data_IF_890648041926
#
_entry.id   IF_890648041926
#
_cell.length_a   1.000
_cell.length_b   1.000
_cell.length_c   1.000
_cell.angle_alpha   90.00
_cell.angle_beta   90.00
_cell.angle_gamma   90.00
#
_symmetry.space_group_name_H-M   'P 1'
#
loop_
_entity.id
_entity.type
_entity.pdbx_description
1 polymer ?
#
# COMPACT_ATOMS: atom_id res chain seq x y z
N UNK A 1 -15.54 -17.76 2.06
CA UNK A 1 -16.09 -17.04 3.38
C UNK A 1 -14.72 -16.78 3.52
N UNK A 2 -14.09 -15.43 2.82
CA UNK A 2 -13.07 -14.68 3.25
C UNK A 2 -12.99 -13.92 3.96
N UNK A 3 -13.72 -12.92 4.08
CA UNK A 3 -13.94 -11.69 5.09
C UNK A 3 -13.67 -12.06 6.33
N UNK A 4 -14.42 -13.07 7.02
CA UNK A 4 -14.56 -14.07 8.33
C UNK A 4 -13.26 -14.28 9.11
N UNK A 5 -12.67 -14.72 7.95
CA UNK A 5 -10.73 -15.32 8.17
C UNK A 5 -9.96 -13.80 8.46
N UNK A 6 -10.04 -13.15 7.44
CA UNK A 6 -9.26 -11.76 7.27
C UNK A 6 -9.35 -11.09 8.85
N UNK A 7 -10.84 -10.98 9.17
CA UNK A 7 -11.18 -10.53 10.53
C UNK A 7 -10.30 -11.29 11.77
N UNK A 8 -10.60 -12.74 11.77
CA UNK A 8 -9.59 -13.39 12.88
C UNK A 8 -8.50 -13.24 12.67
N UNK A 9 -7.56 -13.39 11.39
CA UNK A 9 -6.47 -12.99 11.57
C UNK A 9 -5.78 -11.37 12.13
N UNK A 10 -7.07 -10.50 12.40
CA UNK A 10 -6.88 -9.12 12.49
C UNK A 10 -7.27 -9.38 14.18
N UNK A 11 -7.69 -9.83 14.40
CA UNK A 11 -7.86 -9.81 16.15
C UNK A 11 -6.81 -10.51 16.71
N UNK A 12 -6.15 -11.50 15.98
CA UNK A 12 -5.05 -12.66 16.24
C UNK A 12 -3.92 -11.67 16.29
N UNK A 13 -3.91 -11.17 15.36
CA UNK A 13 -2.02 -10.17 14.89
C UNK A 13 -1.79 -9.11 15.76
N UNK A 14 -0.75 -9.01 15.97
CA UNK A 14 0.17 -7.55 16.40
C UNK A 14 -0.30 -6.67 15.36
N UNK A 15 -0.18 -5.49 16.41
CA UNK A 15 -0.04 -4.23 15.51
C UNK A 15 1.17 -3.71 14.27
N UNK A 16 0.62 -3.52 13.23
CA UNK A 16 1.37 -2.99 11.76
C UNK A 16 1.54 -4.49 11.26
N UNK A 17 1.08 -5.78 11.13
CA UNK A 17 1.08 -6.62 10.55
C UNK A 17 0.62 -6.80 9.00
N UNK A 18 1.68 -7.66 8.15
CA UNK A 18 1.14 -7.75 7.05
C UNK A 18 0.16 -8.85 6.60
N UNK A 19 -1.34 -8.82 6.16
CA UNK A 19 -2.06 -9.79 5.70
C UNK A 19 -1.75 -10.46 4.25
N UNK A 20 -1.64 -11.17 4.01
CA UNK A 20 -1.84 -11.56 2.25
C UNK A 20 -2.87 -12.60 2.30
N UNK A 21 -3.70 -12.36 1.50
CA UNK A 21 -5.01 -12.71 1.03
C UNK A 21 -5.06 -13.65 -0.75
N UNK A 22 -4.76 -14.56 -0.15
CA UNK A 22 -4.41 -15.68 -1.85
C UNK A 22 -5.54 -16.34 -1.42
N UNK A 23 -6.59 -15.85 -3.24
CA UNK A 23 -7.93 -16.36 -3.44
C UNK A 23 -8.52 -16.58 -4.78
N UNK A 24 -9.29 -17.30 -5.64
CA UNK A 24 -9.63 -17.40 -6.69
C UNK A 24 -11.18 -16.91 -6.83
N UNK A 25 -11.80 -16.55 -6.00
CA UNK A 25 -13.39 -16.51 -5.82
C UNK A 25 -13.15 -14.78 -5.16
N UNK A 26 -14.59 -14.23 -5.54
CA UNK A 26 -15.32 -13.15 -4.69
C UNK A 26 -15.70 -14.06 -3.64
N UNK A 27 -15.97 -12.81 -2.46
CA UNK A 27 -16.45 -13.21 -1.04
C UNK A 27 -17.84 -13.71 -1.22
N UNK A 28 -18.54 -14.72 -0.27
CA UNK A 28 -19.98 -14.45 0.43
C UNK A 28 -20.08 -13.37 1.10
N UNK A 29 -18.88 -13.48 2.53
CA UNK A 29 -19.00 -13.02 3.63
C UNK A 29 -18.61 -10.88 3.62
N UNK A 30 -18.96 -10.17 2.57
CA UNK A 30 -19.13 -9.06 2.32
C UNK A 30 -19.90 -8.27 3.24
N UNK A 31 -20.93 -8.75 4.55
CA UNK A 31 -21.45 -8.35 5.15
C UNK A 31 -20.35 -7.87 6.61
N UNK A 32 -19.34 -9.10 6.38
CA UNK A 32 -18.47 -8.24 7.56
C UNK A 32 -17.24 -7.34 7.26
N UNK A 33 -17.45 -6.51 6.24
CA UNK A 33 -16.32 -5.50 5.58
C UNK A 33 -16.07 -4.43 6.57
N UNK A 34 -17.22 -3.97 7.57
CA UNK A 34 -17.21 -2.45 7.91
C UNK A 34 -16.54 -3.06 9.34
N UNK A 35 -16.41 -4.70 9.89
CA UNK A 35 -16.06 -5.04 11.30
C UNK A 35 -14.32 -4.82 10.93
N UNK A 36 -14.13 -5.36 9.77
CA UNK A 36 -13.01 -5.71 9.05
C UNK A 36 -11.90 -3.93 9.15
N UNK A 37 -12.97 -2.84 8.24
CA UNK A 37 -12.10 -2.04 8.46
C UNK A 37 -11.61 -1.32 9.83
N UNK A 38 -12.88 -1.64 11.10
CA UNK A 38 -12.38 -0.79 12.11
C UNK A 38 -11.28 -1.66 12.73
N UNK A 39 -11.17 -2.69 12.59
CA UNK A 39 -9.84 -3.48 13.20
C UNK A 39 -8.48 -3.11 12.57
N UNK A 40 -8.94 -3.04 10.63
CA UNK A 40 -7.66 -2.47 10.57
C UNK A 40 -7.12 -0.55 10.55
N UNK A 41 -8.01 -0.36 11.35
CA UNK A 41 -7.37 1.30 11.74
C UNK A 41 -7.17 0.92 12.97
N UNK A 42 -7.77 0.27 13.40
CA UNK A 42 -6.78 0.05 14.95
C UNK A 42 -5.76 -0.50 15.14
N UNK A 43 -5.63 -1.73 14.23
CA UNK A 43 -3.81 -2.34 14.60
C UNK A 43 -3.33 -1.69 13.55
N UNK A 44 -3.23 -1.27 12.70
CA UNK A 44 -2.53 -0.15 11.72
C UNK A 44 -2.03 -1.37 10.92
N UNK A 45 -2.45 -2.57 9.98
CA UNK A 45 -2.34 -3.75 9.90
C UNK A 45 -2.32 -3.53 8.45
N UNK A 46 -1.82 -4.10 7.23
CA UNK A 46 -1.98 -3.80 5.87
C UNK A 46 -2.56 -5.55 5.36
N UNK A 47 -3.51 -5.31 4.28
CA UNK A 47 -3.84 -6.29 3.66
C UNK A 47 -3.76 -5.96 2.27
N UNK A 48 -2.73 -7.06 1.70
CA UNK A 48 -2.90 -7.59 0.63
C UNK A 48 -3.37 -8.27 -0.43
N UNK A 49 -4.07 -8.45 -1.59
CA UNK A 49 -4.89 -9.32 -2.34
C UNK A 49 -4.56 -9.85 -3.18
N UNK A 50 -4.31 -10.87 -3.80
CA UNK A 50 -3.96 -11.61 -4.47
C UNK A 50 -4.88 -12.57 -5.12
N UNK A 51 -5.11 -12.71 -6.20
CA UNK A 51 -6.71 -13.02 -6.72
C UNK A 51 -5.97 -13.52 -8.26
N UNK A 52 -6.59 -14.70 -7.98
CA UNK A 52 -5.90 -15.80 -9.30
C UNK A 52 -7.58 -16.23 -9.87
N UNK A 53 -8.08 -15.56 -10.47
CA UNK A 53 -9.71 -16.13 -11.51
C UNK A 53 -9.79 -15.44 -12.20
N UNK A 54 -10.94 -15.61 -12.89
CA UNK A 54 -11.98 -14.77 -13.72
C UNK A 54 -12.98 -14.31 -13.13
N UNK A 55 -12.76 -13.42 -12.31
CA UNK A 55 -13.66 -12.57 -11.17
C UNK A 55 -14.42 -11.89 -12.17
N UNK A 56 -15.20 -12.71 -13.31
CA UNK A 56 -15.80 -11.69 -14.08
C UNK A 56 -16.91 -10.58 -14.16
N UNK A 57 -16.93 -10.01 -12.74
CA UNK A 57 -17.68 -8.89 -11.97
C UNK A 57 -16.62 -8.25 -10.98
N UNK A 58 -16.51 -7.15 -11.41
CA UNK A 58 -15.45 -6.41 -10.87
C UNK A 58 -16.60 -5.06 -10.08
N UNK A 59 -17.70 -5.49 -10.50
CA UNK A 59 -18.75 -4.57 -10.07
C UNK A 59 -19.70 -5.39 -9.13
N UNK A 60 -19.30 -6.48 -8.36
CA UNK A 60 -19.65 -7.37 -7.62
C UNK A 60 -19.23 -6.79 -6.22
N UNK A 61 -20.55 -6.70 -4.93
CA UNK A 61 -20.17 -6.00 -3.41
C UNK A 61 -18.82 -7.06 -3.44
N UNK A 62 -19.15 -8.34 -2.88
CA UNK A 62 -17.83 -9.00 -2.56
C UNK A 62 -16.38 -9.24 -2.77
N UNK A 63 -16.54 -8.17 -4.79
CA UNK A 63 -15.01 -8.02 -4.93
C UNK A 63 -14.86 -6.45 -4.18
N UNK A 64 -15.73 -5.68 -4.38
CA UNK A 64 -15.67 -4.05 -3.99
C UNK A 64 -15.11 -3.97 -2.55
N UNK A 65 -15.34 -4.95 -1.55
CA UNK A 65 -15.35 -5.30 -0.12
C UNK A 65 -13.74 -5.41 -0.19
N UNK A 66 -12.66 -6.33 -1.14
CA UNK A 66 -11.81 -6.64 -1.06
C UNK A 66 -10.78 -5.34 -1.46
N UNK A 67 -11.59 -4.56 -3.03
CA UNK A 67 -10.87 -2.85 -2.77
C UNK A 67 -11.00 -1.98 -1.72
N UNK A 68 -12.34 -2.06 -0.75
CA UNK A 68 -12.33 -1.33 0.43
C UNK A 68 -11.53 -1.46 1.30
N UNK A 69 -11.24 -2.61 1.45
CA UNK A 69 -10.25 -3.00 2.65
C UNK A 69 -9.04 -2.73 2.22
N UNK A 70 -8.61 -3.46 1.07
CA UNK A 70 -6.92 -3.11 0.38
C UNK A 70 -6.73 -1.30 0.84
N UNK A 71 -7.88 -0.68 -0.22
CA UNK A 71 -7.60 0.66 0.20
C UNK A 71 -7.77 1.63 1.64
N UNK A 72 -8.46 0.82 2.42
CA UNK A 72 -8.20 1.62 3.83
C UNK A 72 -7.23 1.08 4.20
N UNK A 73 -6.73 -0.03 4.57
CA UNK A 73 -5.21 -0.58 5.07
C UNK A 73 -4.00 -0.29 3.86
N UNK A 74 -4.44 0.49 3.53
CA UNK A 74 -3.10 1.00 2.28
C UNK A 74 -3.05 -0.19 1.43
N UNK A 75 -3.22 -1.43 1.36
CA UNK A 75 -2.62 -2.12 0.60
C UNK A 75 -3.18 -2.34 -0.59
N UNK A 76 -3.11 -3.17 -1.22
CA UNK A 76 -3.61 -3.33 -2.98
C UNK A 76 -4.09 -4.40 -3.28
N UNK A 77 -5.04 -4.73 -4.46
CA UNK A 77 -5.97 -5.74 -5.12
C UNK A 77 -4.82 -5.97 -6.54
N UNK A 78 -4.35 -7.32 -6.48
CA UNK A 78 -3.72 -7.83 -7.47
C UNK A 78 -4.50 -8.91 -8.41
N UNK A 79 -5.06 -8.65 -9.64
CA UNK A 79 -5.74 -10.20 -10.20
C UNK A 79 -4.52 -10.17 -11.28
N UNK A 80 -4.20 -11.53 -10.75
CA UNK A 80 -3.67 -12.37 -11.98
C UNK A 80 -4.23 -13.42 -12.30
N UNK A 81 -3.51 -14.01 -13.47
CA UNK A 81 -3.54 -15.63 -14.27
C UNK A 81 -2.93 -16.84 -13.42
N UNK A 82 -3.28 -17.85 -13.29
CA UNK A 82 -2.92 -18.63 -11.99
C UNK A 82 -1.34 -19.05 -12.51
N UNK A 83 -1.07 -19.08 -13.68
CA UNK A 83 0.29 -19.42 -14.47
C UNK A 83 0.97 -18.27 -13.73
N UNK A 84 0.41 -16.77 -13.81
CA UNK A 84 1.42 -15.73 -12.88
C UNK A 84 1.68 -15.51 -11.49
N UNK A 85 1.45 -16.57 -10.50
CA UNK A 85 1.18 -16.56 -9.03
C UNK A 85 2.95 -16.42 -8.81
N UNK A 86 3.51 -17.40 -9.24
CA UNK A 86 5.07 -17.41 -9.25
C UNK A 86 5.87 -16.04 -9.30
N UNK A 87 5.34 -15.21 -9.99
CA UNK A 87 6.01 -14.10 -9.88
C UNK A 87 5.47 -12.98 -9.40
N UNK A 88 4.52 -13.22 -8.16
CA UNK A 88 4.53 -12.64 -7.65
C UNK A 88 5.01 -12.70 -6.24
N UNK A 89 5.04 -13.67 -5.96
CA UNK A 89 5.94 -14.64 -4.72
C UNK A 89 7.34 -13.46 -4.76
N UNK A 90 8.17 -13.20 -5.71
CA UNK A 90 9.09 -12.45 -5.77
C UNK A 90 9.17 -11.35 -5.49
N UNK A 91 8.39 -10.64 -5.86
CA UNK A 91 7.22 -8.78 -5.10
C UNK A 91 6.76 -9.30 -3.12
N UNK A 92 5.99 -10.43 -2.87
CA UNK A 92 5.96 -10.47 -1.84
C UNK A 92 7.01 -10.52 -0.72
N UNK A 93 8.56 -11.31 -1.49
CA UNK A 93 9.41 -11.55 -0.76
C UNK A 93 9.95 -9.50 -0.35
N UNK A 94 9.87 -9.07 -1.61
CA UNK A 94 10.36 -7.46 -1.32
C UNK A 94 9.64 -6.48 -0.30
N UNK A 95 8.32 -7.12 -0.34
CA UNK A 95 7.20 -6.57 0.34
C UNK A 95 6.47 -7.02 1.98
N UNK A 96 7.54 -7.69 2.34
CA UNK A 96 7.40 -8.34 3.92
C UNK A 96 8.96 -7.69 4.55
N UNK A 97 9.69 -6.88 3.63
CA UNK A 97 10.72 -6.56 4.16
C UNK A 97 10.37 -5.55 5.49
N UNK A 98 11.13 -5.74 6.70
CA UNK A 98 10.76 -4.97 8.33
C UNK A 98 11.19 -3.32 7.06
N UNK A 99 10.76 -2.49 8.00
CA UNK A 99 11.02 -1.29 8.18
C UNK A 99 10.28 -0.40 6.62
N UNK A 100 9.72 -1.09 6.61
CA UNK A 100 8.32 -0.58 4.90
C UNK A 100 7.86 0.75 5.64
N UNK A 101 7.58 1.84 5.11
CA UNK A 101 7.07 3.15 5.28
C UNK A 101 6.11 3.10 3.85
N UNK A 102 5.02 3.78 4.21
CA UNK A 102 3.79 4.52 3.03
C UNK A 102 4.37 5.96 2.88
N UNK A 103 4.46 6.45 1.51
CA UNK A 103 4.86 7.50 1.15
C UNK A 103 4.11 8.09 0.30
N UNK A 104 3.10 7.26 -0.60
CA UNK A 104 2.15 7.77 -1.01
C UNK A 104 0.99 6.36 -1.24
N UNK A 105 -0.01 6.86 -1.10
CA UNK A 105 -1.21 6.03 -1.02
C UNK A 105 -2.64 6.85 -1.96
N UNK A 106 -2.77 6.35 -3.48
CA UNK A 106 -3.71 7.15 -4.07
C UNK A 106 -4.81 6.24 -4.83
N UNK A 107 -5.93 6.20 -4.64
CA UNK A 107 -6.71 5.22 -5.83
C UNK A 107 -7.49 6.40 -6.88
N UNK A 108 -7.77 6.09 -7.70
CA UNK A 108 -8.08 6.54 -8.92
C UNK A 108 -9.42 6.48 -9.39
N UNK A 109 -10.85 6.59 -9.15
CA UNK A 109 -12.21 5.75 -9.84
C UNK A 109 -12.00 5.75 -11.34
N UNK A 110 -11.45 6.17 -11.67
CA UNK A 110 -11.52 6.92 -13.81
C UNK A 110 -9.74 6.34 -13.80
N UNK A 111 -9.68 6.65 -15.21
CA UNK A 111 -8.71 6.64 -15.90
C UNK A 111 -8.13 7.78 -16.28
N UNK A 112 -6.81 7.89 -15.52
CA UNK A 112 -5.74 9.01 -15.36
C UNK A 112 -4.78 9.24 -15.31
N UNK A 113 -4.16 10.06 -16.19
CA UNK A 113 -2.92 10.04 -16.16
C UNK A 113 -2.18 11.52 -14.85
N UNK A 114 -1.51 10.98 -14.26
CA UNK A 114 -1.08 11.95 -12.57
C UNK A 114 0.45 12.31 -12.53
N UNK A 115 0.45 13.39 -12.40
CA UNK A 115 2.33 13.31 -11.73
C UNK A 115 2.35 13.63 -10.51
N UNK A 116 3.31 13.22 -9.51
CA UNK A 116 3.28 13.33 -8.29
C UNK A 116 4.89 13.54 -8.25
N UNK A 117 4.99 14.67 -6.98
CA UNK A 117 5.80 15.25 -6.21
C UNK A 117 6.65 14.06 -5.23
N UNK A 118 7.17 13.29 -5.22
CA UNK A 118 8.14 12.66 -3.92
C UNK A 118 9.08 12.96 -3.63
N UNK A 119 8.86 13.24 -2.07
CA UNK A 119 10.14 13.66 -1.34
C UNK A 119 10.59 12.68 -0.74
N UNK A 120 12.17 12.67 -1.06
CA UNK A 120 13.07 11.07 -0.99
C UNK A 120 14.22 11.68 0.23
N UNK A 121 14.34 11.26 1.13
CA UNK A 121 15.27 11.36 2.59
C UNK A 121 16.31 10.95 2.35
N UNK A 122 17.70 10.83 3.01
CA UNK A 122 19.07 10.26 2.83
C UNK A 122 18.78 8.58 3.24
N UNK A 123 17.82 8.78 4.25
CA UNK A 123 17.51 7.57 5.41
C UNK A 123 16.67 6.61 4.13
N UNK A 124 16.17 6.77 3.14
CA UNK A 124 15.62 5.72 2.50
C UNK A 124 16.19 4.81 1.71
N UNK A 125 16.65 3.29 2.11
CA UNK A 125 17.34 2.86 1.58
C UNK A 125 16.88 1.98 0.14
N UNK A 126 15.41 2.16 0.10
CA UNK A 126 14.94 1.81 -1.67
C UNK A 126 12.96 2.45 -1.47
N UNK A 127 12.94 2.65 -2.51
CA UNK A 127 11.58 3.19 -2.80
C UNK A 127 10.81 2.14 -4.19
N UNK A 128 9.82 1.91 -3.57
CA UNK A 128 8.90 0.76 -4.66
C UNK A 128 7.66 1.32 -5.09
N UNK A 129 7.27 1.81 -6.51
CA UNK A 129 6.23 1.99 -7.00
C UNK A 129 5.69 0.80 -7.39
N UNK A 130 4.32 0.66 -6.78
CA UNK A 130 3.31 -0.45 -7.67
C UNK A 130 1.95 0.28 -8.21
N UNK A 131 2.01 0.06 -8.98
CA UNK A 131 0.41 0.65 -9.77
C UNK A 131 -0.30 -0.94 -10.41
N UNK A 132 -1.46 -0.88 -9.89
CA UNK A 132 -2.48 -1.61 -10.33
C UNK A 132 -3.63 -0.59 -11.22
N UNK A 133 -4.18 -1.79 -12.39
CA UNK A 133 -5.24 -1.44 -13.52
C UNK A 133 -4.98 -1.50 -14.81
N UNK A 134 -5.85 -0.87 -15.50
CA UNK A 134 -5.52 -1.25 -17.10
C UNK A 134 -4.78 -1.06 -17.85
N UNK A 135 -3.76 -1.26 -18.29
CA UNK A 135 -2.60 -0.92 -18.50
C UNK A 135 -1.35 -0.02 -18.07
N UNK A 136 -1.74 0.00 -16.92
CA UNK A 136 -1.02 0.68 -16.52
C UNK A 136 1.05 1.37 -16.73
N UNK A 137 1.60 2.85 -16.45
CA UNK A 137 2.56 3.12 -16.79
C UNK A 137 3.22 4.08 -15.91
N UNK A 138 4.52 3.86 -15.66
CA UNK A 138 5.22 4.13 -15.12
C UNK A 138 6.40 5.03 -15.16
N UNK A 139 6.32 5.94 -14.97
CA UNK A 139 7.92 7.06 -15.52
C UNK A 139 7.79 7.78 -14.66
N UNK A 140 9.56 7.50 -14.35
CA UNK A 140 10.14 8.36 -13.00
C UNK A 140 11.32 9.32 -13.32
N UNK A 141 11.57 10.44 -13.08
CA UNK A 141 12.65 11.23 -12.81
C UNK A 141 13.20 11.19 -11.74
N UNK A 142 14.29 11.04 -11.60
CA UNK A 142 15.42 11.59 -10.30
C UNK A 142 15.46 13.15 -10.03
N UNK A 143 15.99 13.32 -8.73
CA UNK A 143 15.72 15.12 -8.66
C UNK A 143 16.57 16.14 -9.33
N UNK A 144 17.64 15.02 -10.23
CA UNK A 144 18.49 16.25 -11.47
C UNK A 144 17.62 16.03 -12.72
N UNK A 145 16.05 15.61 -12.64
CA UNK A 145 15.59 15.57 -14.08
C UNK A 145 15.63 14.34 -14.62
N UNK A 146 16.71 13.58 -14.63
CA UNK A 146 16.84 12.37 -15.06
C UNK A 146 15.89 10.83 -15.13
N UNK A 147 15.48 10.75 -16.54
CA UNK A 147 14.58 9.67 -16.43
C UNK A 147 15.21 8.49 -16.12
N UNK A 148 14.37 7.68 -15.29
CA UNK A 148 14.55 5.81 -14.87
C UNK A 148 14.61 5.29 -15.77
N UNK A 149 15.19 4.09 -16.37
CA UNK A 149 15.09 3.30 -16.79
C UNK A 149 16.02 1.76 -16.45
N UNK A 150 15.08 0.83 -16.80
CA UNK A 150 15.11 -0.41 -16.46
C UNK A 150 16.74 -0.80 -16.55
N UNK A 151 17.28 -2.07 -15.83
CA UNK A 151 18.52 -2.19 -15.41
C UNK A 151 19.39 -0.48 -15.36
N UNK A 152 18.91 0.85 -15.63
CA UNK A 152 19.99 1.32 -14.95
C UNK A 152 19.11 2.63 -13.64
N UNK A 153 19.46 1.67 -12.62
CA UNK A 153 18.68 1.90 -11.38
C UNK A 153 17.46 2.09 -11.47
N UNK A 154 16.57 1.02 -11.94
CA UNK A 154 15.37 1.03 -11.86
C UNK A 154 15.09 -0.81 -12.25
N UNK A 155 14.66 -1.63 -10.59
CA UNK A 155 14.74 -2.92 -11.15
C UNK A 155 13.01 -3.00 -11.33
N UNK A 156 13.32 -4.27 -12.28
CA UNK A 156 11.42 -4.99 -11.99
C UNK A 156 11.22 -5.52 -11.57
N UNK A 157 10.12 -5.39 -10.62
CA UNK A 157 9.61 -6.48 -10.13
C UNK A 157 8.49 -7.39 -10.17
N UNK A 158 7.42 -6.77 -10.59
CA UNK A 158 6.40 -7.42 -11.57
C UNK A 158 6.17 -6.54 -13.08
N UNK A 159 5.87 -7.25 -13.95
CA UNK A 159 4.99 -6.42 -15.42
C UNK A 159 4.39 -7.48 -15.84
N UNK A 160 3.00 -6.94 -15.97
CA UNK A 160 1.90 -7.96 -16.58
C UNK A 160 1.25 -6.62 -16.61
N UNK A 161 -0.08 -7.52 -17.51
CA UNK A 161 -1.04 -6.25 -18.77
C UNK A 161 -1.96 -5.41 -17.38
N UNK A 162 -2.30 -5.97 -16.15
CA UNK A 162 -2.62 -4.59 -15.21
C UNK A 162 -2.07 -4.74 -14.23
N UNK A 163 -0.93 -4.55 -14.00
CA UNK A 163 0.22 -4.51 -12.55
C UNK A 163 1.38 -3.87 -13.05
N UNK A 164 1.76 -2.86 -12.22
CA UNK A 164 3.32 -2.88 -12.27
C UNK A 164 4.12 -2.40 -11.51
N UNK A 165 5.08 -2.92 -11.20
CA UNK A 165 5.79 -2.65 -9.98
C UNK A 165 7.86 -2.57 -10.04
N UNK A 166 7.85 -1.57 -9.85
CA UNK A 166 9.44 -1.36 -9.85
C UNK A 166 9.86 -0.68 -8.55
N UNK A 167 11.33 -1.54 -8.37
CA UNK A 167 11.98 -0.44 -6.99
C UNK A 167 13.34 -0.02 -7.22
N UNK A 168 13.75 1.00 -6.75
CA UNK A 168 14.96 1.79 -7.00
C UNK A 168 15.29 1.49 -5.36
N UNK A 169 16.54 1.28 -5.95
CA UNK A 169 17.69 1.12 -4.75
C UNK A 169 19.12 2.08 -4.33
N UNK A 170 18.53 2.31 -2.96
CA UNK A 170 19.68 3.57 -3.23
C UNK A 170 19.59 4.74 -4.22
N UNK A 171 18.26 5.27 -3.68
CA UNK A 171 17.57 6.78 -4.40
C UNK A 171 18.21 8.11 -4.00
N UNK A 172 18.71 8.90 -4.81
CA UNK A 172 19.11 9.87 -4.45
C UNK A 172 18.32 10.99 -3.72
N UNK A 173 18.91 11.52 -2.70
CA UNK A 173 17.84 12.42 -1.99
C UNK A 173 17.69 13.62 -2.71
N UNK A 174 16.23 13.79 -2.39
CA UNK A 174 15.66 14.94 -3.23
C UNK A 174 14.33 14.76 -3.45
N UNK A 175 14.02 16.26 -4.44
CA UNK A 175 12.41 15.49 -4.97
C UNK A 175 12.52 14.65 -6.88
N UNK A 176 11.33 13.70 -6.41
CA UNK A 176 11.43 12.64 -7.37
C UNK A 176 10.11 13.14 -8.55
N UNK A 177 9.98 13.02 -9.09
CA UNK A 177 8.41 13.11 -10.34
C UNK A 177 8.42 11.50 -10.55
N UNK A 178 6.88 11.52 -10.05
CA UNK A 178 6.70 10.06 -10.26
C UNK A 178 5.14 10.35 -11.39
N UNK A 179 5.47 9.75 -12.70
CA UNK A 179 4.11 10.03 -13.51
C UNK A 179 3.58 8.91 -13.78
N UNK A 180 2.28 8.90 -13.71
CA UNK A 180 1.89 7.53 -13.68
C UNK A 180 0.25 7.67 -14.68
N UNK A 181 0.32 6.51 -15.71
CA UNK A 181 -1.26 6.62 -16.21
C UNK A 181 -1.40 5.31 -16.40
N UNK A 182 -3.22 5.36 -15.99
CA UNK A 182 -4.05 3.79 -16.73
C UNK A 182 -5.42 4.31 -17.47
N UNK A 183 -5.69 3.42 -18.33
CA UNK A 183 -6.84 3.81 -18.59
C UNK A 183 -8.57 3.53 -18.29
N UNK A 184 -8.34 2.74 -17.00
CA UNK A 184 -9.72 2.76 -16.15
C UNK A 184 -9.07 3.10 -14.54
N UNK A 185 -9.92 2.82 -13.87
CA UNK A 185 -9.85 3.11 -12.38
C UNK A 185 -8.42 2.18 -12.14
N UNK A 186 -7.96 2.34 -11.18
CA UNK A 186 -6.42 2.51 -10.54
C UNK A 186 -5.86 2.72 -9.25
N UNK A 187 -5.09 2.23 -8.76
CA UNK A 187 -4.36 2.36 -7.59
C UNK A 187 -2.97 2.72 -7.51
N UNK A 188 -2.30 3.63 -6.97
CA UNK A 188 -0.83 3.96 -7.06
C UNK A 188 -0.62 3.92 -5.21
N UNK A 189 0.65 3.00 -5.01
CA UNK A 189 1.38 2.72 -3.86
C UNK A 189 2.27 2.77 -3.97
N UNK A 190 2.88 4.12 -3.46
CA UNK A 190 4.50 4.21 -3.28
C UNK A 190 4.91 4.09 -1.75
N UNK A 191 6.10 2.71 -1.87
CA UNK A 191 6.34 2.64 -0.43
C UNK A 191 8.11 2.80 0.24
N UNK A 192 8.55 2.70 0.66
CA UNK A 192 9.81 3.43 1.30
C UNK A 192 10.73 2.34 2.36
N UNK A 193 11.74 1.87 1.98
CA UNK A 193 12.43 0.92 2.83
C UNK A 193 13.50 2.04 4.08
N UNK A 194 12.79 2.66 4.99
CA UNK A 194 13.58 3.42 5.91
C UNK A 194 14.49 3.04 7.47
N UNK A 195 15.47 3.27 7.72
CA UNK A 195 16.18 2.98 8.84
C UNK A 195 15.46 3.63 9.81
N UNK A 196 14.01 4.77 9.58
CA UNK A 196 13.34 5.16 10.38
C UNK A 196 12.13 5.06 10.33
N UNK A 197 11.67 4.53 11.20
CA UNK A 197 10.08 4.78 11.20
C UNK A 197 9.33 6.19 11.54
N UNK A 198 8.28 5.94 11.32
CA UNK A 198 7.29 7.31 11.62
C UNK A 198 6.23 6.62 12.42
N UNK A 199 5.36 7.29 13.47
CA UNK A 199 3.98 7.18 14.34
C UNK A 199 3.07 8.43 14.47
N UNK A 200 2.22 8.42 13.79
CA UNK A 200 0.92 9.08 14.31
C UNK A 200 0.09 8.68 15.36
N UNK A 201 -0.79 9.80 15.99
CA UNK A 201 -1.45 9.57 16.60
C UNK A 201 -2.43 11.05 17.20
N UNK A 202 -4.07 10.60 17.37
CA UNK A 202 -4.44 11.91 17.16
C UNK A 202 -4.71 11.95 19.01
N UNK A 203 -4.75 13.33 19.45
CA UNK A 203 -5.43 13.99 20.67
C UNK A 203 -6.11 15.23 21.01
N UNK A 204 -6.94 14.65 21.82
CA UNK A 204 -7.66 15.69 21.87
C UNK A 204 -7.10 17.12 22.64
N UNK A 205 -6.07 17.02 23.26
CA UNK A 205 -5.15 18.03 24.11
C UNK A 205 -3.63 17.96 23.64
N UNK A 206 -2.72 19.27 23.52
CA UNK A 206 -1.12 18.89 23.56
C UNK A 206 -0.47 17.78 24.20
N UNK A 207 0.06 16.68 23.62
CA UNK A 207 0.71 16.12 23.93
C UNK A 207 1.91 15.51 23.47
N UNK A 208 2.72 15.38 24.75
CA UNK A 208 4.00 14.29 23.81
C UNK A 208 4.44 13.50 24.27
N UNK A 209 3.33 12.89 24.53
CA UNK A 209 3.75 10.84 24.37
C UNK A 209 2.18 10.40 23.66
N UNK A 210 2.91 9.01 23.16
CA UNK A 210 1.68 8.61 22.59
C UNK A 210 1.07 7.63 23.19
N UNK A 211 0.81 7.07 24.36
CA UNK A 211 0.22 6.58 24.95
C UNK A 211 -1.11 7.20 25.24
N UNK A 212 -0.96 8.74 25.13
CA UNK A 212 -2.45 9.57 25.36
C UNK A 212 -2.88 9.73 23.98
N UNK A 213 -2.23 9.05 22.79
CA UNK A 213 -3.21 8.88 21.23
C UNK A 213 -3.92 8.20 20.97
N UNK A 214 -4.83 8.34 20.18
CA UNK A 214 -5.46 7.10 19.35
C UNK A 214 -5.52 6.95 18.06
N UNK A 215 -5.42 5.86 17.66
CA UNK A 215 -5.22 5.62 16.13
C UNK A 215 -6.02 6.35 15.10
N UNK A 216 -7.31 6.51 15.77
CA UNK A 216 -8.53 7.40 14.67
C UNK A 216 -9.12 8.65 15.24
N UNK A 217 -9.35 9.27 14.71
CA UNK A 217 -10.20 10.38 14.81
C UNK A 217 -11.76 10.14 15.49
N UNK A 218 -12.11 10.78 16.12
CA UNK A 218 -13.49 11.32 16.23
C UNK A 218 -14.73 11.81 16.10
N UNK A 219 -15.52 11.22 15.56
CA UNK A 219 -16.35 12.17 14.37
C UNK A 219 -17.11 13.32 15.52
N UNK A 220 -17.27 14.59 15.23
CA UNK A 220 -17.90 15.65 15.59
C UNK A 220 -16.57 16.26 16.66
N UNK A 221 -15.64 16.20 16.71
CA UNK A 221 -14.50 16.50 17.63
C UNK A 221 -13.10 17.38 16.78
N UNK A 222 -12.77 18.10 17.33
CA UNK A 222 -11.22 18.92 16.82
C UNK A 222 -10.32 18.32 17.51
N UNK A 223 -9.31 17.60 16.96
CA UNK A 223 -8.20 16.79 17.42
C UNK A 223 -7.10 17.30 16.18
N UNK A 224 -6.19 16.97 17.32
CA UNK A 224 -4.64 16.93 16.98
C UNK A 224 -3.89 16.18 16.89
N UNK A 225 -3.15 16.62 15.40
CA UNK A 225 -2.57 15.33 14.80
C UNK A 225 -1.18 15.24 15.20
N UNK A 226 -0.72 14.72 15.99
CA UNK A 226 0.95 14.09 16.68
C UNK A 226 1.79 13.01 15.96
N UNK A 227 2.69 14.25 15.26
CA UNK A 227 3.86 12.83 14.50
C UNK A 227 4.72 13.03 15.18
N UNK A 228 5.45 11.78 15.00
CA UNK A 228 7.34 12.03 15.83
C UNK A 228 7.90 10.75 14.84
N UNK A 229 8.77 10.74 14.41
CA UNK A 229 10.31 10.27 14.32
C UNK A 229 11.15 9.16 15.27
N UNK A 230 10.33 8.05 14.96
CA UNK A 230 11.00 7.07 15.80
C UNK A 230 12.71 6.45 15.22
N UNK A 231 13.49 6.90 16.08
CA UNK A 231 14.97 6.11 15.25
C UNK A 231 15.12 4.79 16.02
N UNK A 232 14.76 3.65 14.96
CA UNK A 232 15.11 2.67 15.16
C UNK A 232 16.28 2.07 15.56
N UNK A 233 16.72 1.95 16.93
CA UNK A 233 18.12 1.55 17.41
C UNK A 233 17.55 -0.11 17.47
N UNK A 234 17.71 -0.81 16.56
CA UNK A 234 17.86 -2.28 16.67
C UNK A 234 19.37 -2.96 16.16
N UNK A 235 19.87 -2.55 17.57
CA UNK A 235 21.66 -3.52 17.75
C UNK A 235 21.04 -4.51 17.39
#
# INVERSE_FOLDING_TARGET
>A
MSIGAIKRALEECLPHSFIYVFTDARSKDYYLTEEVLALIQNKQSQVVFVMTGDCGDVTHQGYRAYEEIASTSSGQVFLLKKSQVNQVLNFVRVAVQARKVNLMSIDHTEGKTTAFKIPVDPKLQSITVSVSGTKPTIFLRDPKGRQMRKGNGMKELLNLKNVRIYNIEKPKPGMWTLKVSSTDQHTIRVTGLSSLGFTAGFSRRPTNSFISTEFRPIKGNSQLLFKSKLMNFLS
#
